data_IF_258741740182
#
_entry.id   IF_258741740182
#
_cell.length_a   1.000
_cell.length_b   1.000
_cell.length_c   1.000
_cell.angle_alpha   90.00
_cell.angle_beta   90.00
_cell.angle_gamma   90.00
#
_symmetry.space_group_name_H-M   'P 1'
#
loop_
_entity.id
_entity.type
_entity.pdbx_description
1 polymer ?
#
# COMPACT_ATOMS: atom_id res chain seq x y z
N UNK A 1 18.67 7.10 -7.09
CA UNK A 1 17.30 7.11 -8.61
C UNK A 1 15.99 7.00 -7.53
N UNK A 2 14.81 7.51 -7.96
CA UNK A 2 13.71 6.91 -8.10
C UNK A 2 12.80 6.73 -9.21
N UNK A 3 12.28 5.24 -8.97
CA UNK A 3 11.49 4.99 -10.24
C UNK A 3 10.30 4.19 -9.38
N UNK A 4 8.79 4.91 -9.95
CA UNK A 4 7.80 4.60 -9.63
C UNK A 4 7.60 4.29 -10.89
N UNK A 5 6.40 2.72 -10.76
CA UNK A 5 5.60 2.62 -11.73
C UNK A 5 4.22 2.32 -11.28
N UNK A 6 3.13 2.84 -12.23
CA UNK A 6 1.40 2.23 -11.96
C UNK A 6 1.00 1.04 -12.44
N UNK A 7 0.60 -0.14 -12.05
CA UNK A 7 -0.19 -0.66 -12.90
C UNK A 7 -1.59 -0.47 -12.54
N UNK A 8 -1.99 -1.29 -13.75
CA UNK A 8 -3.50 -1.32 -13.57
C UNK A 8 -4.39 -2.21 -14.25
N UNK A 9 -5.73 -2.81 -14.13
CA UNK A 9 -5.97 -3.78 -14.31
C UNK A 9 -6.06 -3.95 -15.83
N UNK A 10 -5.35 -5.31 -16.12
CA UNK A 10 -5.00 -5.51 -17.61
C UNK A 10 -4.62 -5.54 -18.43
N UNK A 11 -3.51 -4.02 -17.43
CA UNK A 11 -2.88 -3.20 -18.36
C UNK A 11 -1.60 -3.62 -18.73
N UNK A 12 -0.94 -5.12 -17.68
CA UNK A 12 0.49 -5.44 -17.96
C UNK A 12 0.34 -7.31 -17.74
N UNK A 13 1.05 -8.09 -17.75
CA UNK A 13 0.80 -9.38 -17.38
C UNK A 13 1.93 -9.53 -15.96
N UNK A 14 1.26 -10.11 -14.90
CA UNK A 14 2.05 -10.96 -13.83
C UNK A 14 3.39 -11.29 -13.84
N UNK A 15 3.70 -11.42 -15.23
CA UNK A 15 5.33 -11.96 -15.90
C UNK A 15 5.95 -11.06 -15.46
N UNK A 16 5.42 -9.92 -16.26
CA UNK A 16 6.89 -8.67 -16.47
C UNK A 16 6.93 -8.38 -15.40
N UNK A 17 5.73 -8.16 -14.02
CA UNK A 17 6.20 -7.73 -12.81
C UNK A 17 7.06 -8.30 -12.19
N UNK A 18 6.96 -9.89 -12.17
CA UNK A 18 8.10 -11.39 -11.95
C UNK A 18 9.30 -10.67 -11.69
N UNK A 19 9.42 -10.68 -13.53
CA UNK A 19 10.93 -10.93 -14.39
C UNK A 19 11.61 -9.21 -13.74
N UNK A 20 10.90 -8.09 -13.44
CA UNK A 20 11.36 -6.94 -13.20
C UNK A 20 11.77 -7.04 -11.29
N UNK A 21 11.14 -8.08 -10.72
CA UNK A 21 11.15 -8.02 -9.22
C UNK A 21 12.85 -9.36 -9.52
N UNK A 22 12.78 -10.69 -9.49
CA UNK A 22 13.52 -11.26 -9.94
C UNK A 22 15.32 -10.46 -10.63
N UNK A 23 14.98 -9.37 -11.65
CA UNK A 23 16.42 -8.84 -11.78
C UNK A 23 16.48 -7.87 -10.72
N UNK A 24 15.12 -7.31 -9.72
CA UNK A 24 16.30 -6.74 -8.68
C UNK A 24 16.63 -7.24 -7.26
N UNK A 25 16.10 -8.64 -7.18
CA UNK A 25 16.69 -9.96 -6.53
C UNK A 25 17.88 -10.21 -6.87
N UNK A 26 17.53 -10.27 -8.12
CA UNK A 26 19.18 -11.10 -8.71
C UNK A 26 20.40 -10.04 -8.85
N UNK A 27 20.15 -8.80 -8.65
CA UNK A 27 20.90 -7.87 -8.52
C UNK A 27 21.92 -7.75 -6.95
N UNK A 28 21.32 -8.35 -5.84
CA UNK A 28 21.76 -8.49 -4.56
C UNK A 28 23.20 -9.21 -4.72
N UNK A 29 24.26 -8.33 -3.64
CA UNK A 29 25.65 -8.72 -4.11
C UNK A 29 25.72 -8.97 -2.53
N UNK A 30 24.52 -8.59 -1.27
CA UNK A 30 25.62 -9.01 0.08
C UNK A 30 24.19 -9.02 0.96
N UNK A 31 23.04 -8.56 0.70
CA UNK A 31 21.81 -8.79 1.69
C UNK A 31 20.30 -8.80 0.92
N UNK A 32 19.52 -8.91 1.31
CA UNK A 32 18.05 -9.21 0.79
C UNK A 32 17.08 -9.09 2.34
N UNK A 33 16.41 -8.18 2.56
CA UNK A 33 15.59 -7.93 3.65
C UNK A 33 13.87 -7.90 3.23
N UNK A 34 13.34 -8.90 3.33
CA UNK A 34 12.08 -9.26 2.69
C UNK A 34 10.90 -8.50 3.70
N UNK A 35 9.99 -8.32 3.39
CA UNK A 35 8.70 -7.92 4.88
C UNK A 35 7.57 -8.14 3.67
N UNK A 36 6.61 -9.28 3.73
CA UNK A 36 5.63 -9.49 2.73
C UNK A 36 4.88 -9.46 3.61
N UNK A 37 3.38 -9.08 3.41
CA UNK A 37 2.39 -9.40 3.81
C UNK A 37 1.47 -10.51 3.68
N UNK A 38 1.34 -10.96 1.85
CA UNK A 38 0.49 -11.46 1.03
C UNK A 38 2.02 -11.93 -0.23
N UNK A 39 2.28 -13.32 0.18
CA UNK A 39 2.74 -14.01 -0.59
C UNK A 39 2.81 -15.38 -1.30
N UNK A 40 1.78 -14.86 -1.96
CA UNK A 40 0.77 -16.09 -2.81
C UNK A 40 1.12 -16.23 -4.50
N UNK A 41 2.13 -16.50 -5.17
CA UNK A 41 2.40 -16.65 -6.13
C UNK A 41 1.54 -17.58 -7.59
N UNK A 42 1.62 -17.37 -8.03
CA UNK A 42 0.82 -19.30 -9.00
C UNK A 42 2.45 -19.39 -10.32
N UNK A 43 2.34 -20.31 -10.64
CA UNK A 43 3.45 -20.65 -11.91
C UNK A 43 2.82 -20.21 -13.30
N UNK A 44 3.96 -19.63 -13.96
CA UNK A 44 5.53 -19.45 -13.83
C UNK A 44 5.87 -18.32 -12.94
N UNK A 45 4.96 -17.68 -12.11
CA UNK A 45 5.76 -16.06 -11.67
C UNK A 45 6.06 -16.91 -9.81
N UNK A 46 5.44 -17.91 -9.34
CA UNK A 46 6.50 -18.34 -8.21
C UNK A 46 7.66 -18.84 -8.49
N UNK A 47 8.05 -19.57 -9.55
CA UNK A 47 9.34 -19.89 -9.94
C UNK A 47 10.24 -19.00 -9.77
N UNK A 48 9.91 -18.51 -10.94
CA UNK A 48 10.67 -17.19 -11.53
C UNK A 48 11.20 -16.21 -9.96
N UNK A 49 10.58 -15.45 -9.28
CA UNK A 49 10.29 -15.18 -7.77
C UNK A 49 11.39 -15.74 -6.81
N UNK A 50 10.78 -17.13 -6.62
CA UNK A 50 11.59 -18.21 -5.61
C UNK A 50 13.13 -18.17 -5.89
N UNK A 51 13.19 -18.70 -7.51
CA UNK A 51 14.60 -18.92 -8.29
C UNK A 51 15.42 -17.93 -7.64
N UNK A 52 14.89 -16.93 -7.96
CA UNK A 52 16.00 -15.23 -7.89
C UNK A 52 15.95 -15.18 -6.19
N UNK A 53 15.23 -15.34 -5.35
CA UNK A 53 16.13 -15.35 -3.74
C UNK A 53 16.46 -16.72 -3.62
N UNK A 54 16.72 -17.83 -4.04
CA UNK A 54 16.98 -19.10 -3.77
C UNK A 54 18.78 -18.70 -4.28
N UNK A 55 18.85 -18.38 -5.48
CA UNK A 55 19.69 -18.30 -6.43
C UNK A 55 20.86 -17.21 -5.39
N UNK A 56 20.11 -16.40 -4.82
CA UNK A 56 20.58 -14.74 -4.33
C UNK A 56 21.52 -15.71 -2.95
N UNK A 57 20.57 -16.41 -2.03
CA UNK A 57 21.32 -17.00 -1.23
C UNK A 57 22.51 -18.01 -1.42
N UNK A 58 22.34 -18.62 -2.82
CA UNK A 58 23.66 -19.57 -3.32
C UNK A 58 24.79 -19.18 -3.42
N UNK A 59 24.34 -17.69 -3.91
CA UNK A 59 25.59 -16.96 -3.76
C UNK A 59 26.14 -16.49 -2.93
N UNK A 60 25.81 -16.79 -1.40
CA UNK A 60 25.81 -16.00 -0.24
C UNK A 60 25.96 -14.74 0.04
N UNK A 61 24.70 -14.09 -0.34
CA UNK A 61 23.78 -13.15 0.05
C UNK A 61 22.74 -13.46 1.39
N UNK A 62 23.42 -12.50 2.44
CA UNK A 62 22.40 -12.54 3.80
C UNK A 62 20.68 -12.20 2.95
N UNK A 63 19.97 -13.85 2.74
CA UNK A 63 18.64 -13.41 2.80
C UNK A 63 17.59 -13.54 4.44
N UNK A 64 16.78 -12.48 4.36
CA UNK A 64 15.52 -12.75 5.42
C UNK A 64 14.31 -12.19 5.23
N UNK A 65 13.47 -13.27 5.43
CA UNK A 65 12.09 -12.91 5.46
C UNK A 65 11.33 -12.76 5.96
N UNK A 66 10.85 -11.76 6.33
CA UNK A 66 9.05 -11.99 7.51
C UNK A 66 8.07 -12.06 7.14
N UNK A 67 7.08 -12.24 7.07
CA UNK A 67 5.61 -12.67 6.58
C UNK A 67 4.49 -12.14 8.03
N UNK A 68 3.80 -12.32 7.35
CA UNK A 68 2.54 -11.82 7.68
C UNK A 68 1.85 -13.55 7.74
N UNK A 69 2.14 -14.32 9.37
CA UNK A 69 1.62 -14.98 9.48
C UNK A 69 -0.73 -14.71 9.95
N UNK A 70 -0.71 -16.82 9.58
CA UNK A 70 -1.96 -16.04 9.73
C UNK A 70 -2.80 -17.00 11.15
N UNK A 71 -3.94 -16.68 11.11
CA UNK A 71 -4.44 -16.72 12.84
C UNK A 71 -5.09 -18.03 13.13
N UNK A 72 -5.66 -18.41 14.59
CA UNK A 72 -5.54 -19.87 14.81
C UNK A 72 -7.65 -19.70 14.74
N UNK A 73 -7.92 -18.38 14.40
CA UNK A 73 -9.05 -18.02 14.98
C UNK A 73 -9.68 -18.02 13.74
N UNK A 74 -11.25 -18.43 13.33
CA UNK A 74 -12.01 -18.82 12.56
C UNK A 74 -11.78 -16.95 11.51
N UNK A 75 -11.77 -17.13 10.70
CA UNK A 75 -11.74 -15.28 10.03
C UNK A 75 -12.76 -14.93 9.65
N UNK A 76 -12.35 -13.59 10.07
CA UNK A 76 -14.23 -12.90 9.90
C UNK A 76 -14.91 -12.78 8.12
N UNK A 77 -16.12 -12.37 7.96
CA UNK A 77 -16.63 -12.95 6.76
C UNK A 77 -16.02 -12.90 5.45
N UNK A 78 -15.00 -11.79 5.81
CA UNK A 78 -13.69 -11.51 4.76
C UNK A 78 -12.65 -11.86 4.90
N UNK A 79 -11.84 -13.24 5.46
CA UNK A 79 -10.10 -13.55 5.38
C UNK A 79 -9.40 -12.81 4.66
N UNK A 80 -8.56 -11.83 5.51
CA UNK A 80 -7.09 -11.65 4.84
C UNK A 80 -6.97 -12.30 3.91
N UNK A 81 -6.32 -12.19 2.15
CA UNK A 81 -5.32 -13.59 2.19
C UNK A 81 -4.55 -13.81 2.77
N UNK A 82 -4.11 -14.83 2.50
CA UNK A 82 -2.79 -15.84 2.97
C UNK A 82 -1.90 -15.82 2.45
N UNK A 83 -0.88 -15.92 2.33
CA UNK A 83 0.50 -16.26 2.31
C UNK A 83 0.41 -17.78 1.69
N UNK A 84 1.31 -18.23 0.60
CA UNK A 84 1.11 -19.27 0.30
C UNK A 84 2.25 -19.85 1.61
N UNK A 85 2.01 -20.80 2.15
CA UNK A 85 3.18 -21.23 3.28
C UNK A 85 3.91 -22.48 2.30
N UNK A 86 4.02 -22.93 1.32
CA UNK A 86 4.47 -24.16 0.97
C UNK A 86 5.64 -23.39 -0.34
N UNK A 87 4.67 -21.96 -0.22
CA UNK A 87 6.34 -21.11 -1.20
C UNK A 87 7.08 -20.91 -0.58
N UNK A 88 6.49 -20.36 0.64
CA UNK A 88 7.47 -19.63 1.76
C UNK A 88 8.40 -20.67 1.98
N UNK A 89 7.85 -21.52 2.56
CA UNK A 89 8.78 -23.14 2.94
C UNK A 89 10.15 -23.27 2.05
N UNK A 90 9.49 -23.48 0.74
CA UNK A 90 10.52 -23.92 -0.26
C UNK A 90 11.47 -22.86 -1.18
N UNK A 91 11.55 -21.91 -0.29
CA UNK A 91 12.75 -21.29 -0.40
C UNK A 91 13.99 -21.51 0.44
N UNK A 92 13.80 -21.96 1.36
CA UNK A 92 14.71 -22.24 2.45
C UNK A 92 15.39 -21.36 3.07
N UNK A 93 15.47 -20.17 2.98
CA UNK A 93 15.77 -18.72 3.42
C UNK A 93 15.33 -18.71 4.92
N UNK A 94 16.03 -18.09 6.00
CA UNK A 94 15.72 -17.35 6.61
C UNK A 94 14.49 -16.88 7.32
N UNK A 95 13.54 -17.63 7.52
CA UNK A 95 12.02 -17.02 7.74
C UNK A 95 12.10 -16.29 9.17
N UNK A 96 10.72 -15.10 9.31
CA UNK A 96 9.96 -15.00 10.48
C UNK A 96 8.63 -14.59 10.34
N UNK A 97 7.93 -15.56 11.00
CA UNK A 97 6.70 -15.28 10.84
C UNK A 97 5.92 -14.37 12.15
N UNK A 98 5.55 -13.04 11.49
CA UNK A 98 5.01 -11.52 12.20
C UNK A 98 3.45 -12.47 12.15
N UNK A 99 2.63 -12.28 13.61
CA UNK A 99 1.49 -12.77 14.18
C UNK A 99 0.85 -11.47 13.70
N UNK A 100 -0.01 -11.56 12.69
CA UNK A 100 -1.11 -11.14 12.42
C UNK A 100 -2.28 -10.09 12.87
N UNK A 101 -2.67 -10.17 14.47
CA UNK A 101 -3.47 -10.32 15.37
C UNK A 101 -3.08 -9.28 16.63
N UNK A 102 -3.57 -8.55 16.97
CA UNK A 102 -4.84 -7.36 16.33
C UNK A 102 -4.43 -7.32 15.28
N UNK A 103 -3.62 -6.57 14.77
CA UNK A 103 -2.89 -5.68 13.38
C UNK A 103 -1.84 -6.28 12.96
N UNK A 104 -2.05 -6.06 11.11
CA UNK A 104 -1.49 -7.15 10.38
C UNK A 104 0.13 -6.37 10.14
N UNK A 105 1.11 -7.57 9.74
CA UNK A 105 1.87 -7.45 9.38
C UNK A 105 1.82 -7.02 8.07
N UNK A 106 1.56 -5.54 7.23
CA UNK A 106 1.07 -5.18 6.15
C UNK A 106 2.26 -4.51 5.11
N UNK A 107 3.17 -4.72 4.90
CA UNK A 107 4.44 -4.63 4.67
C UNK A 107 4.71 -4.85 2.80
N UNK A 108 4.79 -4.67 1.79
CA UNK A 108 4.95 -5.43 0.52
C UNK A 108 6.70 -4.66 0.30
N UNK A 109 7.26 -4.65 0.80
CA UNK A 109 8.85 -3.75 0.36
C UNK A 109 10.38 -5.02 0.87
N UNK A 110 10.67 -4.72 -0.20
CA UNK A 110 12.37 -5.41 -0.19
C UNK A 110 13.54 -4.26 -0.18
N UNK A 111 14.54 -4.57 1.06
CA UNK A 111 15.84 -3.70 1.19
C UNK A 111 17.13 -5.00 0.55
N UNK A 112 17.79 -4.11 -0.22
CA UNK A 112 18.64 -5.31 -1.09
C UNK A 112 19.74 -4.41 -0.78
N UNK A 113 20.91 -5.14 -0.59
CA UNK A 113 22.25 -4.58 0.12
C UNK A 113 21.82 -3.23 1.04
N UNK A 114 21.54 -3.05 1.32
CA UNK A 114 21.32 -1.43 2.19
C UNK A 114 21.48 -0.36 1.59
N UNK A 115 21.15 -0.54 0.19
CA UNK A 115 21.04 0.74 -0.81
C UNK A 115 20.18 1.15 -1.71
N UNK A 116 19.19 0.10 -1.99
CA UNK A 116 17.75 -0.01 -2.57
C UNK A 116 17.02 -0.70 -1.71
N UNK A 117 15.61 0.19 -2.28
CA UNK A 117 14.16 -0.35 -1.74
C UNK A 117 13.54 -0.43 -3.04
N UNK A 118 12.54 -1.86 -2.91
CA UNK A 118 11.22 -2.19 -3.60
C UNK A 118 10.30 -1.64 -2.37
N UNK A 119 9.03 -1.19 -2.87
CA UNK A 119 8.44 -0.80 -1.98
C UNK A 119 7.29 -0.55 -2.96
N UNK A 120 5.36 -0.15 -2.12
CA UNK A 120 4.58 -0.12 -2.90
C UNK A 120 3.47 -0.45 -2.42
N UNK A 121 2.17 -0.60 -3.26
CA UNK A 121 0.82 -1.15 -3.24
C UNK A 121 0.79 -2.44 -3.14
N UNK A 122 1.88 -3.16 -3.92
CA UNK A 122 1.34 -4.80 -4.40
C UNK A 122 1.47 -5.60 -3.70
N UNK A 123 0.39 -6.72 -3.00
CA UNK A 123 1.07 -7.77 -2.86
C UNK A 123 2.02 -8.64 -4.06
N UNK A 124 2.73 -9.40 -3.46
CA UNK A 124 3.19 -10.34 -4.25
C UNK A 124 2.33 -11.48 -4.62
N UNK A 125 1.12 -11.54 -5.66
CA UNK A 125 -0.06 -12.13 -6.04
C UNK A 125 0.22 -12.31 -7.51
N UNK A 126 -0.37 -12.49 -8.50
CA UNK A 126 -0.48 -12.75 -9.86
C UNK A 126 -1.67 -11.58 -10.11
N UNK A 127 -2.86 -11.67 -9.36
CA UNK A 127 -3.99 -10.75 -9.00
C UNK A 127 -3.70 -9.49 -8.83
N UNK A 128 -2.33 -8.99 -7.50
CA UNK A 128 -2.00 -7.94 -7.50
C UNK A 128 -1.49 -7.13 -8.55
N UNK A 129 -0.37 -8.36 -9.30
CA UNK A 129 0.11 -8.17 -10.58
C UNK A 129 -0.41 -7.29 -12.34
N UNK A 130 -1.67 -8.28 -12.24
CA UNK A 130 -2.72 -8.06 -13.43
C UNK A 130 -3.69 -7.49 -13.22
N UNK A 131 -4.64 -7.30 -12.64
CA UNK A 131 -5.51 -7.41 -12.32
C UNK A 131 -6.14 -6.61 -11.33
N UNK A 132 -5.36 -5.38 -10.15
CA UNK A 132 -5.19 -4.26 -9.84
C UNK A 132 -4.60 -3.00 -9.76
N UNK A 133 -5.17 -2.19 -10.03
CA UNK A 133 -4.72 -0.80 -9.79
C UNK A 133 -3.83 -0.53 -8.48
N UNK A 134 -2.27 -0.64 -8.91
CA UNK A 134 -1.18 -0.68 -7.74
C UNK A 134 -0.04 0.51 -8.26
N UNK A 135 0.87 0.39 -6.91
CA UNK A 135 2.22 1.37 -7.04
C UNK A 135 3.01 0.46 -6.94
N UNK A 136 4.16 0.70 -7.72
CA UNK A 136 5.48 -0.07 -7.59
C UNK A 136 6.38 1.24 -7.13
N UNK A 137 7.37 1.47 -6.09
CA UNK A 137 8.18 2.22 -6.22
C UNK A 137 9.70 1.52 -5.80
N UNK A 138 10.83 1.82 -6.35
CA UNK A 138 12.16 1.63 -6.21
C UNK A 138 13.15 2.55 -6.37
N UNK A 139 13.07 2.87 -4.68
CA UNK A 139 14.58 3.99 -4.67
C UNK A 139 16.12 3.53 -4.35
N UNK A 140 16.89 3.83 -4.80
CA UNK A 140 17.89 4.03 -4.73
C UNK A 140 18.86 4.94 -3.94
N UNK A 141 18.72 4.30 -2.67
CA UNK A 141 19.47 5.41 -1.54
C UNK A 141 19.64 5.21 -0.06
N UNK A 142 21.10 4.60 0.17
CA UNK A 142 21.08 4.38 1.22
C UNK A 142 20.46 4.45 3.00
N UNK A 143 20.14 6.36 2.64
CA UNK A 143 19.33 6.65 3.67
C UNK A 143 18.00 6.15 3.72
N UNK A 144 16.94 5.95 2.30
CA UNK A 144 16.00 5.45 2.45
C UNK A 144 16.10 3.94 2.83
N UNK A 145 17.41 3.44 2.50
CA UNK A 145 17.16 1.91 2.88
C UNK A 145 17.79 1.59 4.38
N UNK A 146 18.16 2.25 4.88
CA UNK A 146 18.57 2.58 6.75
C UNK A 146 17.23 3.04 7.95
N UNK A 147 16.73 3.49 6.71
CA UNK A 147 15.05 3.81 7.07
C UNK A 147 14.14 2.31 7.20
N UNK A 148 14.44 1.85 6.32
CA UNK A 148 13.72 0.34 6.06
C UNK A 148 14.14 -0.47 6.82
N UNK A 149 15.49 -0.50 7.11
CA UNK A 149 16.18 -1.31 7.33
C UNK A 149 16.34 -1.64 9.13
N UNK A 150 15.85 -0.36 9.61
CA UNK A 150 15.67 -0.04 10.75
C UNK A 150 14.24 -0.58 11.54
N UNK A 151 13.44 -0.42 10.54
CA UNK A 151 11.68 -0.89 10.63
C UNK A 151 11.74 -2.33 10.67
N UNK A 152 12.48 -3.05 9.65
CA UNK A 152 12.39 -4.54 9.15
C UNK A 152 13.39 -4.87 10.74
N UNK A 153 14.21 -4.39 11.34
CA UNK A 153 15.26 -5.44 12.40
C UNK A 153 14.13 -4.81 13.71
N UNK A 154 13.26 -3.96 13.65
CA UNK A 154 12.70 -3.88 14.61
C UNK A 154 11.48 -5.12 14.43
N UNK A 155 10.73 -5.50 13.23
CA UNK A 155 10.00 -6.26 13.06
C UNK A 155 10.76 -7.89 13.40
N UNK A 156 12.04 -8.04 13.28
CA UNK A 156 12.73 -9.35 12.54
C UNK A 156 12.85 -9.54 14.18
N UNK A 157 13.41 -8.66 14.83
CA UNK A 157 13.80 -8.66 16.38
C UNK A 157 12.67 -9.29 17.23
N UNK A 158 11.77 -8.46 17.15
CA UNK A 158 10.48 -8.56 17.95
C UNK A 158 9.65 -9.32 18.02
N UNK A 159 9.43 -9.84 16.44
CA UNK A 159 8.09 -10.80 15.98
C UNK A 159 6.63 -9.54 16.46
N UNK A 160 6.95 -8.75 16.77
CA UNK A 160 5.27 -7.90 16.84
C UNK A 160 5.15 -7.11 16.05
N UNK A 161 4.57 -6.65 15.87
CA UNK A 161 3.95 -5.47 14.54
C UNK A 161 3.75 -4.44 15.98
N UNK A 162 3.47 -4.18 17.03
CA UNK A 162 3.15 -3.03 17.55
C UNK A 162 4.68 -2.91 18.38
N UNK A 163 5.24 -3.56 18.04
CA UNK A 163 7.13 -2.98 18.18
C UNK A 163 7.33 -2.21 17.20
N UNK A 164 6.60 -2.25 16.02
CA UNK A 164 7.56 -1.72 14.86
C UNK A 164 7.27 -0.10 14.43
N UNK A 165 7.77 0.13 13.55
CA UNK A 165 7.71 1.45 12.66
C UNK A 165 8.28 2.84 13.67
N UNK A 166 8.89 2.31 14.80
CA UNK A 166 9.78 3.44 15.46
C UNK A 166 10.99 4.06 14.46
N UNK A 167 10.96 4.61 13.35
CA UNK A 167 11.53 5.17 12.67
C UNK A 167 11.20 6.53 12.44
N UNK A 168 11.89 7.62 12.91
CA UNK A 168 12.00 8.91 13.11
C UNK A 168 11.49 9.60 11.20
N UNK A 169 10.92 10.08 10.74
CA UNK A 169 10.91 10.43 9.24
C UNK A 169 11.56 12.14 9.10
N UNK A 170 12.65 11.19 9.20
CA UNK A 170 13.34 12.58 8.69
C UNK A 170 13.87 13.09 7.79
N UNK A 171 13.34 14.07 6.54
CA UNK A 171 13.89 14.23 5.21
C UNK A 171 15.16 14.11 4.74
N UNK A 172 15.03 13.37 3.24
CA UNK A 172 16.48 13.08 2.81
C UNK A 172 16.18 13.05 1.62
N UNK A 173 17.62 13.91 1.43
CA UNK A 173 17.80 13.95 -0.40
C UNK A 173 18.32 12.60 -1.29
N UNK A 174 16.93 12.68 -1.81
CA UNK A 174 17.42 11.40 -3.21
C UNK A 174 17.54 12.25 -4.80
N UNK A 175 18.88 12.56 -4.85
CA UNK A 175 18.94 12.86 -5.79
C UNK A 175 18.69 14.37 -6.07
N UNK A 176 18.77 15.43 -5.45
CA UNK A 176 17.87 16.51 -5.56
C UNK A 176 16.40 16.16 -5.10
N UNK A 177 15.80 15.36 -4.86
CA UNK A 177 14.39 14.70 -4.20
C UNK A 177 14.15 14.86 -2.57
N UNK A 178 13.25 15.84 -2.40
CA UNK A 178 13.13 15.89 -0.84
C UNK A 178 12.22 14.50 -0.34
N UNK A 179 12.58 13.61 0.19
CA UNK A 179 12.18 12.42 0.58
C UNK A 179 11.85 12.02 2.00
N UNK A 180 10.41 11.57 2.66
CA UNK A 180 10.39 10.87 4.30
C UNK A 180 10.28 9.42 3.78
N UNK A 181 10.74 8.85 4.74
CA UNK A 181 9.69 7.40 4.82
C UNK A 181 9.22 7.50 6.19
N UNK A 182 7.73 6.94 6.50
CA UNK A 182 6.98 6.71 7.70
C UNK A 182 6.40 5.37 7.53
N UNK A 183 6.58 5.32 9.06
CA UNK A 183 6.15 4.03 9.28
C UNK A 183 5.21 3.91 10.04
N UNK A 184 3.90 3.04 10.28
CA UNK A 184 3.09 2.92 11.42
C UNK A 184 3.43 1.33 11.98
N UNK A 185 2.91 0.94 13.12
CA UNK A 185 1.99 1.88 14.43
C UNK A 185 2.80 2.91 14.41
N UNK A 186 4.49 2.87 14.71
CA UNK A 186 5.54 4.12 15.46
C UNK A 186 4.90 5.07 15.02
N UNK A 187 4.57 6.05 14.00
CA UNK A 187 3.92 6.87 13.97
C UNK A 187 2.55 7.05 13.17
N UNK A 188 2.20 6.54 13.15
CA UNK A 188 0.51 6.06 13.01
C UNK A 188 -0.37 7.68 12.81
N UNK A 189 -0.78 7.89 13.95
CA UNK A 189 -1.14 9.59 14.30
C UNK A 189 -0.47 10.52 13.46
N UNK A 190 0.82 10.35 13.76
CA UNK A 190 1.80 11.48 12.58
C UNK A 190 1.56 11.46 11.37
N UNK A 191 1.70 10.81 10.89
CA UNK A 191 1.06 9.96 9.03
C UNK A 191 -0.06 10.48 8.64
N UNK A 192 -1.05 9.65 9.65
CA UNK A 192 -2.78 10.51 8.94
C UNK A 192 -2.81 12.18 9.30
N UNK A 193 -2.43 13.05 10.29
CA UNK A 193 -2.24 14.16 10.47
C UNK A 193 -1.34 15.03 9.40
N UNK A 194 -0.28 13.99 8.98
CA UNK A 194 0.75 14.88 7.82
C UNK A 194 0.03 14.41 6.32
N UNK A 195 -1.05 13.76 6.51
CA UNK A 195 -1.22 13.01 4.70
C UNK A 195 -2.61 14.96 4.37
N UNK A 196 -3.36 14.66 6.13
CA UNK A 196 -4.49 15.86 5.99
C UNK A 196 -3.91 17.19 6.21
N UNK A 197 -2.68 17.44 6.76
CA UNK A 197 -2.67 18.78 6.99
C UNK A 197 -1.91 19.34 5.30
N UNK A 198 -1.34 18.35 4.46
CA UNK A 198 -0.62 18.47 3.46
C UNK A 198 -1.75 18.49 2.28
N UNK A 199 -3.48 17.60 2.55
CA UNK A 199 -4.40 17.79 1.80
C UNK A 199 -4.75 19.77 1.90
N UNK A 200 -4.90 19.86 3.15
CA UNK A 200 -5.98 21.12 3.47
C UNK A 200 -4.75 22.41 3.43
N UNK A 201 -3.60 22.00 2.99
CA UNK A 201 -2.53 22.91 2.69
C UNK A 201 -2.25 23.31 1.19
N UNK A 202 -2.83 22.37 0.13
CA UNK A 202 -3.15 22.18 -1.25
C UNK A 202 -3.99 23.32 -1.58
N UNK A 203 -3.63 23.96 -2.55
CA UNK A 203 -3.56 25.02 -3.98
C UNK A 203 -4.11 25.09 -4.93
N UNK A 204 -3.63 23.83 -5.75
CA UNK A 204 -3.96 23.79 -7.36
C UNK A 204 -4.85 21.76 -7.10
N UNK A 205 -4.34 21.02 -6.80
CA UNK A 205 -5.32 20.23 -6.99
C UNK A 205 -4.58 19.00 -5.65
N UNK A 206 -5.93 17.86 -5.50
CA UNK A 206 -5.90 16.72 -4.94
C UNK A 206 -5.87 15.52 -6.00
N UNK A 207 -5.79 14.62 -5.24
CA UNK A 207 -5.86 13.40 -5.92
C UNK A 207 -5.29 12.07 -5.08
N UNK A 208 -6.58 11.41 -4.94
CA UNK A 208 -6.50 9.87 -4.07
C UNK A 208 -7.09 8.89 -4.81
N UNK A 209 -5.94 8.05 -4.49
CA UNK A 209 -6.32 6.33 -4.74
C UNK A 209 -6.47 5.53 -3.61
N UNK A 210 -7.05 4.99 -3.23
CA UNK A 210 -7.19 3.57 -1.66
C UNK A 210 -8.08 2.89 -1.49
N UNK A 211 -8.34 1.80 -1.82
CA UNK A 211 -9.72 0.67 -1.60
C UNK A 211 -10.62 1.08 -1.00
N UNK A 212 -10.19 2.03 0.50
CA UNK A 212 -11.07 2.68 1.29
C UNK A 212 -10.60 3.98 1.83
N UNK A 213 -11.72 4.97 2.39
CA UNK A 213 -11.34 6.19 2.32
C UNK A 213 -11.92 6.35 3.63
N UNK A 214 -11.36 6.09 5.06
CA UNK A 214 -12.12 6.01 5.83
C UNK A 214 -11.00 6.50 7.50
N UNK A 215 -9.81 7.01 7.61
CA UNK A 215 -9.20 7.58 7.88
C UNK A 215 -9.84 9.57 8.42
N UNK A 216 -9.98 9.36 9.80
CA UNK A 216 -10.88 10.40 10.18
C UNK A 216 -10.38 12.00 9.85
N UNK A 217 -9.02 12.11 10.03
CA UNK A 217 -8.12 13.34 9.87
C UNK A 217 -8.61 13.63 8.35
N UNK A 218 -7.83 12.72 7.38
CA UNK A 218 -7.77 12.63 6.12
C UNK A 218 -9.15 13.04 5.53
N UNK A 219 -10.41 12.77 5.92
CA UNK A 219 -11.69 12.53 5.44
C UNK A 219 -12.50 13.76 5.88
N UNK A 220 -11.62 14.20 6.75
CA UNK A 220 -12.57 16.13 7.74
C UNK A 220 -11.36 16.96 6.85
N UNK A 221 -10.59 16.26 6.60
CA UNK A 221 -9.41 17.67 5.37
C UNK A 221 -10.38 17.87 4.06
N UNK A 222 -10.81 16.64 3.38
CA UNK A 222 -11.13 16.32 2.44
C UNK A 222 -12.30 17.35 1.87
N UNK A 223 -12.93 16.72 3.09
CA UNK A 223 -14.72 17.08 3.40
C UNK A 223 -14.28 19.10 2.93
N UNK A 224 -13.68 19.40 4.11
CA UNK A 224 -13.24 20.92 4.05
C UNK A 224 -13.15 21.21 2.55
N UNK A 225 -12.12 20.85 2.20
CA UNK A 225 -11.19 21.40 0.67
C UNK A 225 -12.51 20.99 -0.26
N UNK A 226 -13.55 20.24 -0.60
CA UNK A 226 -14.15 20.29 -1.14
C UNK A 226 -15.39 21.45 -1.23
N UNK A 227 -15.88 21.56 0.30
CA UNK A 227 -16.85 22.53 0.62
C UNK A 227 -16.12 24.17 0.33
N UNK A 228 -14.83 24.09 0.39
CA UNK A 228 -14.25 25.77 -0.12
C UNK A 228 -14.53 25.62 -1.46
N UNK A 229 -14.35 24.84 -2.45
CA UNK A 229 -14.10 24.50 -3.92
C UNK A 229 -13.31 25.37 -4.66
N UNK A 230 -11.81 25.48 -3.70
CA UNK A 230 -10.94 26.41 -4.47
C UNK A 230 -9.83 25.43 -4.44
N UNK A 231 -9.70 24.24 -4.38
CA UNK A 231 -8.38 22.67 -4.98
C UNK A 231 -9.85 22.15 -5.71
N UNK A 232 -9.15 21.59 -6.91
CA UNK A 232 -9.62 20.51 -7.80
C UNK A 232 -9.19 19.20 -7.11
N UNK A 233 -10.29 18.55 -6.77
CA UNK A 233 -10.13 17.06 -5.87
C UNK A 233 -10.73 16.22 -6.78
N UNK A 234 -10.30 15.15 -6.65
CA UNK A 234 -10.60 14.25 -7.35
C UNK A 234 -9.99 12.41 -6.57
N UNK A 235 -10.46 11.32 -7.25
CA UNK A 235 -9.93 10.48 -6.71
C UNK A 235 -11.00 8.91 -7.33
N UNK A 236 -9.97 7.88 -6.72
CA UNK A 236 -10.79 6.96 -6.94
C UNK A 236 -10.33 5.77 -5.87
N UNK A 237 -11.65 5.03 -5.02
CA UNK A 237 -11.66 4.10 -4.56
C UNK A 237 -12.59 2.58 -4.72
N UNK A 238 -12.29 1.48 -4.03
CA UNK A 238 -12.80 0.43 -4.15
C UNK A 238 -14.00 0.34 -4.13
N UNK A 239 -15.42 0.47 -5.04
CA UNK A 239 -16.83 0.62 -4.76
C UNK A 239 -17.05 -0.49 -3.58
N UNK A 240 -16.80 -1.85 -3.90
CA UNK A 240 -17.08 -2.96 -3.54
C UNK A 240 -16.93 -3.07 -1.68
N UNK A 241 -15.46 -2.73 -1.38
CA UNK A 241 -15.12 -2.28 -0.26
C UNK A 241 -15.88 -0.71 0.39
N UNK A 242 -16.14 0.09 0.24
CA UNK A 242 -16.91 1.18 0.46
C UNK A 242 -18.19 0.67 0.79
N UNK A 243 -19.06 -0.27 0.38
CA UNK A 243 -20.23 -0.70 0.42
C UNK A 243 -20.16 -1.13 1.82
N UNK A 244 -19.01 -2.31 1.59
CA UNK A 244 -19.15 -2.94 2.67
C UNK A 244 -18.94 -1.78 4.32
N UNK A 245 -17.63 -0.89 3.70
CA UNK A 245 -17.45 -0.38 4.94
C UNK A 245 -18.67 0.46 5.09
N UNK A 246 -19.73 0.96 4.59
CA UNK A 246 -21.37 1.96 5.01
C UNK A 246 -21.99 0.94 5.77
N UNK A 247 -22.00 -0.66 5.20
CA UNK A 247 -22.62 -1.56 6.37
C UNK A 247 -22.19 -1.50 7.42
N UNK A 248 -21.08 -1.44 7.58
CA UNK A 248 -20.11 -1.85 8.92
C UNK A 248 -20.19 -0.94 9.77
N UNK A 249 -20.01 0.86 9.30
CA UNK A 249 -20.18 1.53 10.45
C UNK A 249 -21.30 2.07 10.66
N UNK A 250 -22.70 1.34 9.92
CA UNK A 250 -24.07 1.77 10.48
C UNK A 250 -23.98 0.26 11.56
N UNK A 251 -23.55 -1.05 10.96
CA UNK A 251 -24.10 -1.88 12.37
C UNK A 251 -23.14 -1.84 13.66
N UNK A 252 -22.11 -0.75 14.08
CA UNK A 252 -21.25 -0.89 14.32
C UNK A 252 -22.23 -0.03 15.37
N UNK A 253 -22.56 1.33 14.92
CA UNK A 253 -22.79 2.41 15.32
C UNK A 253 -21.53 3.84 15.81
N UNK A 254 -20.50 3.24 16.01
CA UNK A 254 -18.84 3.75 16.57
C UNK A 254 -18.11 5.11 14.96
N UNK A 255 -18.71 4.57 14.24
CA UNK A 255 -18.47 5.82 12.70
C UNK A 255 -19.06 6.15 12.01
N UNK A 256 -20.47 6.42 12.50
CA UNK A 256 -21.67 7.09 11.24
C UNK A 256 -21.59 8.23 11.67
N UNK A 257 -20.43 9.03 12.23
CA UNK A 257 -20.09 10.54 12.07
C UNK A 257 -19.40 10.66 10.64
N UNK A 258 -18.76 9.53 9.99
CA UNK A 258 -17.84 9.46 8.83
C UNK A 258 -19.04 9.69 7.77
N UNK A 259 -20.19 9.22 7.87
CA UNK A 259 -20.56 9.01 6.87
C UNK A 259 -21.53 10.41 6.20
N UNK A 260 -21.92 11.24 6.72
CA UNK A 260 -22.05 12.85 6.22
C UNK A 260 -20.57 13.64 5.45
N UNK A 261 -19.73 12.73 6.10
CA UNK A 261 -18.29 13.66 5.38
C UNK A 261 -17.52 12.88 4.18
N UNK A 262 -17.87 11.71 4.23
CA UNK A 262 -18.04 10.48 2.57
C UNK A 262 -18.85 11.21 1.80
N UNK A 263 -20.08 11.29 2.29
CA UNK A 263 -21.35 11.73 1.28
C UNK A 263 -20.64 13.16 0.81
N UNK A 264 -20.71 13.79 1.21
CA UNK A 264 -20.41 15.12 1.12
C UNK A 264 -18.98 15.37 -0.23
N UNK A 265 -17.84 14.62 0.32
CA UNK A 265 -16.54 14.41 -0.77
C UNK A 265 -17.09 13.52 -1.91
N UNK A 266 -17.91 12.74 -2.27
CA UNK A 266 -18.27 12.01 -3.27
C UNK A 266 -19.36 12.66 -4.05
N UNK A 267 -20.20 13.86 -3.11
CA UNK A 267 -21.03 14.55 -3.90
C UNK A 267 -20.50 15.56 -4.89
N UNK A 268 -19.56 16.20 -4.37
CA UNK A 268 -18.85 17.63 -4.56
C UNK A 268 -17.33 17.63 -5.20
N UNK A 269 -16.85 16.09 -5.52
CA UNK A 269 -15.50 15.73 -6.50
C UNK A 269 -15.96 14.72 -6.81
N UNK A 270 -15.61 14.49 -8.23
CA UNK A 270 -15.33 13.45 -9.36
C UNK A 270 -14.63 12.52 -8.55
N UNK A 271 -15.20 11.19 -7.63
CA UNK A 271 -14.71 10.02 -7.24
C UNK A 271 -15.58 8.81 -8.14
N UNK A 272 -14.81 8.35 -8.35
CA UNK A 272 -15.07 6.84 -9.10
C UNK A 272 -14.51 5.80 -8.13
N UNK A 273 -15.93 4.47 -8.57
CA UNK A 273 -15.83 3.69 -7.45
C UNK A 273 -15.29 1.95 -8.59
N UNK A 274 -14.33 1.63 -8.39
CA UNK A 274 -14.07 0.22 -9.02
C UNK A 274 -15.06 -0.76 -8.37
N UNK A 275 -15.65 -1.86 -8.88
CA UNK A 275 -16.90 -2.54 -8.57
C UNK A 275 -15.56 -4.23 -8.72
N UNK A 276 -15.41 -4.75 -7.51
CA UNK A 276 -13.86 -5.24 -7.25
C UNK A 276 -14.87 -6.77 -7.04
N UNK A 277 -14.11 -7.48 -7.26
CA UNK A 277 -14.56 -9.13 -6.98
C UNK A 277 -13.82 -8.84 -5.77
N UNK A 278 -14.79 -9.36 -4.82
CA UNK A 278 -13.94 -10.00 -3.38
C UNK A 278 -13.09 -11.41 -3.23
N UNK A 279 -12.66 -11.54 -2.58
CA UNK A 279 -11.27 -12.53 -2.25
C UNK A 279 -12.35 -13.72 -2.15
N UNK A 280 -12.07 -14.83 -2.49
CA UNK A 280 -12.69 -16.16 -2.54
C UNK A 280 -11.94 -17.17 -2.39
N UNK A 281 -12.21 -18.27 -2.38
CA UNK A 281 -11.55 -19.51 -2.68
C UNK A 281 -12.09 -20.09 -3.69
N UNK A 282 -11.16 -20.27 -4.75
CA UNK A 282 -11.66 -20.97 -5.77
C UNK A 282 -10.66 -20.31 -6.74
N UNK A 283 -10.95 -20.22 -8.11
CA UNK A 283 -10.32 -19.81 -9.33
C UNK A 283 -10.72 -18.12 -9.31
N UNK A 284 -11.07 -17.57 -8.20
CA UNK A 284 -11.84 -16.32 -8.41
C UNK A 284 -10.50 -15.11 -8.59
N UNK A 285 -10.80 -14.40 -9.46
CA UNK A 285 -9.55 -13.45 -9.56
C UNK A 285 -10.42 -12.42 -8.92
N UNK A 286 -8.99 -11.67 -8.19
CA UNK A 286 -9.13 -10.34 -7.13
C UNK A 286 -8.93 -9.21 -8.56
N UNK A 287 -9.54 -8.26 -8.66
CA UNK A 287 -9.41 -6.92 -8.96
C UNK A 287 -9.53 -5.64 -8.41
N UNK A 288 -8.91 -5.78 -7.12
CA UNK A 288 -9.49 -4.27 -6.83
C UNK A 288 -8.32 -3.13 -7.19
N UNK A 289 -9.34 -2.10 -6.55
CA UNK A 289 -8.62 -0.85 -6.42
C UNK A 289 -8.03 -0.58 -5.67
N UNK A 290 -6.47 -1.34 -5.65
CA UNK A 290 -5.90 -1.56 -4.30
C UNK A 290 -4.77 -0.82 -4.14
N UNK A 291 -4.22 0.90 -5.09
CA UNK A 291 -3.21 1.86 -5.11
C UNK A 291 -3.59 2.53 -3.80
N UNK A 292 -2.25 3.33 -3.04
CA UNK A 292 -2.26 3.77 -1.94
C UNK A 292 -1.66 4.92 -1.92
N UNK A 293 -2.48 5.75 -2.45
CA UNK A 293 -1.55 7.14 -3.44
C UNK A 293 -2.49 7.87 -3.11
N UNK A 294 -1.17 9.55 -2.55
CA UNK A 294 -2.03 10.51 -2.17
C UNK A 294 -1.39 11.91 -3.16
N UNK A 295 -2.01 12.66 -3.90
CA UNK A 295 -0.96 13.87 -4.49
C UNK A 295 -1.62 14.96 -4.23
N UNK A 296 -1.41 15.44 -3.53
CA UNK A 296 -1.00 17.04 -2.81
C UNK A 296 -0.19 17.90 -3.91
N UNK A 297 -0.54 19.01 -4.43
CA UNK A 297 0.17 19.50 -4.90
C UNK A 297 1.27 18.85 -5.79
N UNK A 298 2.27 19.04 -5.21
CA UNK A 298 4.02 18.50 -5.81
C UNK A 298 4.62 17.49 -5.19
N UNK A 299 3.60 17.03 -3.64
CA UNK A 299 3.82 16.46 -3.17
C UNK A 299 3.29 15.01 -3.31
N UNK A 300 3.64 13.71 -3.48
CA UNK A 300 3.16 12.27 -3.43
C UNK A 300 3.60 11.87 -2.13
N UNK A 301 2.29 10.82 -1.50
CA UNK A 301 2.28 10.03 -0.68
C UNK A 301 1.94 8.62 -1.26
N UNK A 302 3.09 7.51 -1.28
CA UNK A 302 2.85 5.93 -1.52
C UNK A 302 3.23 5.18 -0.68
N UNK A 303 2.63 4.03 -0.40
CA UNK A 303 3.31 2.79 -0.04
C UNK A 303 2.40 1.89 0.30
N UNK A 304 2.41 1.28 1.85
CA UNK A 304 1.41 0.16 1.54
C UNK A 304 0.11 0.59 2.74
N UNK A 305 0.16 2.11 2.79
CA UNK A 305 -0.89 2.19 4.00
C UNK A 305 -2.21 2.55 3.40
N UNK A 306 -3.16 1.34 3.74
CA UNK A 306 -4.35 2.07 3.47
C UNK A 306 -5.21 2.96 4.58
N UNK A 307 -5.41 4.77 4.06
CA UNK A 307 -6.46 5.85 4.22
C UNK A 307 -7.67 5.04 5.77
N UNK A 308 -7.05 4.40 6.54
CA UNK A 308 -8.08 3.98 7.20
C UNK A 308 -7.52 3.67 8.71
N UNK A 309 -8.43 3.86 9.76
CA UNK A 309 -8.15 3.22 10.88
C UNK A 309 -6.96 2.25 11.19
N UNK A 310 -7.40 0.90 10.48
CA UNK A 310 -6.36 -0.17 10.54
C UNK A 310 -5.05 0.10 9.93
N UNK A 311 -5.60 0.78 9.16
CA UNK A 311 -3.39 1.36 8.36
C UNK A 311 -3.00 2.24 9.54
N UNK A 312 -3.50 2.78 10.30
CA UNK A 312 -2.84 3.20 11.57
C UNK A 312 -2.09 2.15 12.09
N UNK A 313 -2.75 1.29 12.72
CA UNK A 313 -2.48 0.33 13.42
C UNK A 313 -1.22 -1.09 13.12
N UNK A 314 -1.77 -1.34 11.95
CA UNK A 314 -0.78 -1.88 10.85
C UNK A 314 0.64 -1.72 10.72
N UNK A 315 0.78 -2.72 10.61
CA UNK A 315 2.26 -2.35 10.30
C UNK A 315 3.18 -2.00 9.22
N UNK A 316 2.66 -0.64 8.68
CA UNK A 316 2.65 0.04 7.39
C UNK A 316 4.07 1.06 7.04
N UNK A 317 4.23 0.87 5.51
CA UNK A 317 5.34 1.99 5.42
C UNK A 317 4.34 3.21 4.05
N UNK A 318 4.92 4.17 4.26
CA UNK A 318 4.95 5.35 2.87
C UNK A 318 5.98 6.13 2.81
N UNK A 319 6.44 6.62 1.48
CA UNK A 319 7.11 7.29 1.22
C UNK A 319 6.15 8.45 0.53
N UNK A 320 6.93 9.61 1.39
CA UNK A 320 6.63 11.19 1.39
C UNK A 320 7.48 11.84 0.37
N UNK A 321 7.04 12.00 -1.24
CA UNK A 321 8.05 12.62 -2.16
C UNK A 321 7.83 13.81 -2.51
N UNK A 322 8.79 14.85 -2.77
CA UNK A 322 8.39 15.74 -2.98
C UNK A 322 8.91 15.89 -4.49
N UNK A 323 8.22 15.96 -5.88
CA UNK A 323 8.47 15.78 -6.84
C UNK A 323 7.04 16.32 -7.83
N UNK A 324 7.26 17.63 -8.74
CA UNK A 324 6.32 18.18 -9.48
C UNK A 324 6.40 17.10 -10.50
N UNK A 325 7.60 16.91 -11.30
CA UNK A 325 6.88 15.65 -12.40
C UNK A 325 6.37 14.37 -11.78
N UNK A 326 6.59 13.79 -10.95
CA UNK A 326 6.12 12.13 -10.43
C UNK A 326 4.67 13.27 -10.41
N UNK A 327 4.44 13.62 -10.04
CA UNK A 327 3.07 14.15 -8.84
C UNK A 327 2.27 14.74 -10.36
N UNK A 328 2.76 15.31 -11.36
CA UNK A 328 2.02 15.93 -12.63
C UNK A 328 1.46 14.98 -13.57
N UNK A 329 2.34 13.07 -13.64
CA UNK A 329 2.23 12.02 -13.79
C UNK A 329 1.42 11.25 -13.43
N UNK A 330 1.63 10.82 -12.11
CA UNK A 330 0.55 10.29 -11.13
C UNK A 330 -0.67 10.90 -11.19
N UNK A 331 -1.03 11.78 -11.34
CA UNK A 331 -2.51 12.79 -11.67
C UNK A 331 -2.94 12.52 -12.61
N UNK A 332 -2.46 12.25 -13.78
CA UNK A 332 -2.89 11.57 -15.27
C UNK A 332 -3.57 10.60 -15.38
N UNK A 333 -2.40 9.29 -14.67
CA UNK A 333 -2.56 8.08 -14.19
C UNK A 333 -3.99 7.82 -13.09
N UNK A 334 -3.87 8.67 -12.37
CA UNK A 334 -5.68 8.85 -11.60
C UNK A 334 -6.57 8.74 -12.17
N UNK A 335 -6.08 9.94 -13.21
CA UNK A 335 -7.78 10.84 -13.99
C UNK A 335 -7.81 9.54 -15.00
N UNK A 336 -6.91 8.95 -15.37
CA UNK A 336 -7.20 7.81 -16.43
C UNK A 336 -7.47 6.83 -15.72
N UNK A 337 -7.72 6.41 -14.82
CA UNK A 337 -8.27 5.01 -13.84
C UNK A 337 -9.49 5.52 -13.67
N UNK A 338 -9.36 6.75 -12.68
CA UNK A 338 -10.76 6.92 -12.62
C UNK A 338 -11.86 7.45 -13.88
N UNK A 339 -11.46 7.67 -14.90
CA UNK A 339 -12.11 7.69 -16.46
C UNK A 339 -12.74 6.15 -16.75
N UNK A 340 -12.10 5.12 -16.24
CA UNK A 340 -12.45 3.72 -16.04
C UNK A 340 -13.84 3.32 -15.29
N UNK A 341 -14.33 3.68 -14.45
CA UNK A 341 -15.20 3.01 -13.19
C UNK A 341 -16.18 4.07 -12.98
N UNK A 342 -17.19 3.99 -12.51
CA UNK A 342 -18.95 4.32 -12.23
C UNK A 342 -18.62 4.95 -11.18
N UNK A 343 -19.02 6.36 -10.86
CA UNK A 343 -19.07 7.03 -9.97
C UNK A 343 -19.14 6.62 -8.68
N UNK A 344 -18.00 6.93 -7.34
CA UNK A 344 -18.08 5.99 -6.64
C UNK A 344 -19.24 5.70 -5.73
N UNK A 345 -19.88 4.80 -4.70
CA UNK A 345 -21.26 4.59 -4.22
C UNK A 345 -21.14 5.79 -2.91
N UNK A 346 -22.47 6.34 -2.82
CA UNK A 346 -22.85 6.89 -2.02
C UNK A 346 -23.10 6.26 -0.62
N UNK A 347 -22.93 6.72 0.45
CA UNK A 347 -23.52 5.79 1.69
C UNK A 347 -25.34 6.28 1.01
N UNK A 348 -26.27 5.18 0.93
CA UNK A 348 -27.30 5.06 1.07
C UNK A 348 -28.17 5.91 2.15
N UNK A 349 -29.15 6.48 1.88
CA UNK A 349 -29.81 7.26 3.42
C UNK A 349 -30.81 5.83 4.02
N UNK A 350 -30.79 5.70 5.14
CA UNK A 350 -31.64 4.79 6.18
C UNK A 350 -33.24 4.80 5.12
N UNK A 351 -33.56 4.05 4.95
CA UNK A 351 -34.97 3.82 4.00
C UNK A 351 -36.43 3.32 5.12
#
# INVERSE_FOLDING_TARGET
MIEVRTLTDGGQPALEVAERLAAFLGAARRSLDLALYDFDLLQPTAKIVGDAVVEAERRGVAVRLAFNADYEKPPPLFPPPQGEPTLIDSLEVPTKPIPGVPDLMHHKYVIRDGDAVWTGSTNWTDDSWSRCENVIVLVGSEAVAAAYTKDFDQLWTTGSVEQSGFVDPNPMDVHGRRVRAWFSPGHCEALATRIAHRIAKSRRRIRVCSPVLTSGPVLGALAECVSDGKVDVAGVVDGTQMEGVYHQWRLNGNSEWKIPLIARVFQRAPFSGKQSTPYGRGDNVHDFMHAKLTVADDLVFTGSYNLSHSGERNAENVLEIRDAELAERLVGWIDEVRGRYEPAPLPQADA
#
